data_IF_562623589025
#
_entry.id   IF_562623589025
#
_cell.length_a   1.000
_cell.length_b   1.000
_cell.length_c   1.000
_cell.angle_alpha   90.00
_cell.angle_beta   90.00
_cell.angle_gamma   90.00
#
_symmetry.space_group_name_H-M   'P 1'
#
loop_
_entity.id
_entity.type
_entity.pdbx_description
1 polymer ?
#
# COMPACT_ATOMS: atom_id res chain seq x y z
N UNK A 1 20.72 29.85 45.67
CA UNK A 1 21.27 28.47 44.80
C UNK A 1 20.41 28.02 44.35
N UNK A 2 19.47 28.20 42.91
CA UNK A 2 18.09 27.85 42.80
C UNK A 2 18.79 26.77 41.61
N UNK A 3 18.09 25.39 41.67
CA UNK A 3 18.39 24.19 40.87
C UNK A 3 17.33 24.43 39.87
N UNK A 4 17.54 24.69 38.95
CA UNK A 4 16.32 25.14 37.12
C UNK A 4 16.30 23.73 37.46
N UNK A 5 14.54 23.68 37.37
CA UNK A 5 13.94 22.53 37.22
C UNK A 5 14.09 22.64 35.47
N UNK A 6 14.50 21.23 35.07
CA UNK A 6 14.42 20.67 33.46
C UNK A 6 13.20 20.71 33.23
N UNK A 7 12.68 21.25 32.37
CA UNK A 7 11.14 20.88 31.36
C UNK A 7 11.64 19.43 30.76
N UNK A 8 10.90 18.84 31.50
CA UNK A 8 10.80 17.13 30.86
C UNK A 8 10.13 17.28 29.69
N UNK A 9 10.57 17.56 28.65
CA UNK A 9 9.60 17.66 27.47
C UNK A 9 9.01 15.92 27.67
N UNK A 10 7.62 15.75 27.69
CA UNK A 10 6.40 15.06 27.48
C UNK A 10 6.84 14.58 26.07
N UNK A 11 7.84 13.32 25.88
CA UNK A 11 7.59 12.62 24.29
C UNK A 11 6.46 11.86 24.25
N UNK A 12 5.69 12.29 23.78
CA UNK A 12 3.94 11.47 22.71
C UNK A 12 4.69 10.25 22.54
N UNK A 13 4.12 9.11 22.94
CA UNK A 13 4.04 7.91 22.47
C UNK A 13 5.03 8.63 20.94
N UNK A 14 5.94 7.97 20.34
CA UNK A 14 6.86 7.85 18.81
C UNK A 14 5.83 7.33 17.91
N UNK A 15 6.27 7.66 16.66
CA UNK A 15 5.28 7.57 15.64
C UNK A 15 5.81 6.10 14.83
N UNK A 16 5.25 5.43 14.59
CA UNK A 16 5.54 4.26 14.21
C UNK A 16 5.81 3.93 12.36
N UNK A 17 6.32 2.90 12.06
CA UNK A 17 6.35 2.85 10.86
C UNK A 17 5.41 2.97 10.50
N UNK A 18 4.30 1.89 10.65
CA UNK A 18 3.35 1.79 10.59
C UNK A 18 1.76 2.83 9.93
N UNK A 19 1.87 3.92 11.11
CA UNK A 19 1.66 4.85 10.84
C UNK A 19 1.88 5.86 9.92
N UNK A 20 3.17 6.14 10.17
CA UNK A 20 3.43 6.80 8.36
C UNK A 20 3.19 6.09 6.94
N UNK A 21 3.24 4.79 6.89
CA UNK A 21 2.92 3.84 6.11
C UNK A 21 1.31 4.59 5.47
N UNK A 22 0.43 4.40 6.42
CA UNK A 22 -1.31 4.76 6.58
C UNK A 22 -1.20 6.08 6.10
N UNK A 23 -0.46 7.11 6.75
CA UNK A 23 -0.25 8.18 6.27
C UNK A 23 0.09 8.76 4.58
N UNK A 24 0.92 7.59 4.41
CA UNK A 24 1.54 7.74 2.89
C UNK A 24 0.50 7.22 2.15
N UNK A 25 -0.27 6.29 2.60
CA UNK A 25 -1.16 5.52 1.60
C UNK A 25 -2.50 6.30 1.96
N UNK A 26 -3.10 7.15 2.80
CA UNK A 26 -4.10 8.35 2.78
C UNK A 26 -3.87 8.97 1.66
N UNK A 27 -2.79 9.58 1.30
CA UNK A 27 -2.42 10.68 0.69
C UNK A 27 -2.56 9.77 -0.69
N UNK A 28 -2.52 8.61 -1.04
CA UNK A 28 -2.62 8.12 -2.40
C UNK A 28 -3.89 7.97 -3.07
N UNK A 29 -5.28 8.53 -1.70
CA UNK A 29 -6.37 8.52 -2.14
C UNK A 29 -6.90 10.24 -2.68
N UNK A 30 -7.44 10.28 -3.57
CA UNK A 30 -7.89 11.36 -4.02
C UNK A 30 -9.56 12.02 -4.09
N UNK A 31 -10.01 12.85 -3.77
CA UNK A 31 -11.48 13.14 -3.81
C UNK A 31 -11.97 12.29 -4.44
N UNK A 32 -13.77 11.75 -4.49
CA UNK A 32 -14.65 11.66 -5.05
C UNK A 32 -13.85 10.18 -5.92
N UNK A 33 -12.63 9.50 -5.88
CA UNK A 33 -12.41 8.12 -6.55
C UNK A 33 -13.14 7.02 -5.65
N UNK A 34 -12.81 5.92 -6.42
CA UNK A 34 -13.31 4.68 -6.42
C UNK A 34 -12.60 3.79 -6.49
N UNK A 35 -12.08 3.50 -4.92
CA UNK A 35 -10.64 3.10 -4.22
C UNK A 35 -11.08 1.19 -3.93
N UNK A 36 -10.20 0.80 -4.96
CA UNK A 36 -10.31 -1.07 -4.33
C UNK A 36 -9.27 -1.16 -3.12
N UNK A 37 -9.92 -1.00 -1.55
CA UNK A 37 -9.67 -0.86 -0.62
C UNK A 37 -8.66 -2.16 -0.08
N UNK A 38 -7.16 -2.53 -0.04
CA UNK A 38 -6.93 -3.97 0.71
C UNK A 38 -6.93 -3.95 1.95
N UNK A 39 -6.85 -5.06 2.03
CA UNK A 39 -6.44 -5.69 3.82
C UNK A 39 -5.53 -4.62 4.81
N UNK A 40 -5.68 -4.81 5.67
CA UNK A 40 -4.68 -4.39 7.02
C UNK A 40 -4.28 -2.97 6.93
N UNK A 41 -3.29 -2.06 6.78
CA UNK A 41 -3.00 -0.82 6.55
C UNK A 41 -3.70 0.14 5.35
N UNK A 42 -4.50 -0.45 4.51
CA UNK A 42 -5.28 -0.03 3.39
C UNK A 42 -6.52 0.41 4.19
N UNK A 43 -6.98 -0.21 4.53
CA UNK A 43 -8.17 -0.24 5.70
C UNK A 43 -8.33 0.80 6.25
N UNK A 44 -7.23 1.37 7.06
CA UNK A 44 -7.19 2.20 8.23
C UNK A 44 -6.58 3.52 7.19
N UNK A 45 -5.59 3.43 5.97
CA UNK A 45 -5.61 4.95 5.45
C UNK A 45 -6.69 5.44 5.00
N UNK A 46 -8.14 4.00 4.30
CA UNK A 46 -9.48 4.47 3.83
C UNK A 46 -9.99 5.65 4.90
N UNK A 47 -9.98 4.91 5.80
CA UNK A 47 -10.67 6.11 7.00
C UNK A 47 -10.14 7.24 7.56
N UNK A 48 -8.98 7.40 7.31
CA UNK A 48 -7.87 8.69 7.11
C UNK A 48 -8.08 9.47 6.39
N UNK A 49 -8.35 9.11 4.79
CA UNK A 49 -8.62 9.71 3.76
C UNK A 49 -9.80 10.35 3.87
N UNK A 50 -11.05 9.33 3.81
CA UNK A 50 -12.19 10.01 4.30
C UNK A 50 -12.44 11.50 5.77
N UNK A 51 -11.66 11.26 6.50
CA UNK A 51 -11.77 11.85 7.41
C UNK A 51 -11.42 12.89 7.36
N UNK A 52 -10.47 13.21 6.51
CA UNK A 52 -9.42 14.52 6.47
C UNK A 52 -9.75 15.11 4.43
N UNK A 53 -9.31 14.41 3.88
CA UNK A 53 -9.23 15.12 2.02
C UNK A 53 -9.93 14.59 1.14
N UNK A 54 -10.50 13.63 1.63
CA UNK A 54 -11.78 12.46 0.58
C UNK A 54 -12.58 12.31 1.34
N UNK A 55 -13.46 13.29 1.42
CA UNK A 55 -14.64 13.29 1.80
C UNK A 55 -15.95 12.03 1.00
N UNK A 56 -15.50 12.34 0.00
CA UNK A 56 -16.21 11.78 -1.31
C UNK A 56 -15.70 10.26 -1.88
N UNK A 57 -14.59 10.23 -1.37
CA UNK A 57 -14.30 8.95 -2.02
C UNK A 57 -14.81 7.71 -1.61
N UNK A 58 -15.48 6.50 -2.62
CA UNK A 58 -16.05 5.23 -2.75
C UNK A 58 -14.88 3.81 -2.03
N UNK A 59 -15.22 3.63 -0.81
CA UNK A 59 -14.37 2.11 -0.71
C UNK A 59 -15.19 0.81 -1.62
N UNK A 60 -14.27 0.11 -2.23
CA UNK A 60 -14.59 -1.47 -2.54
C UNK A 60 -13.66 -2.32 -1.81
N UNK A 61 -14.82 -3.07 -1.32
CA UNK A 61 -13.92 -4.07 -0.61
C UNK A 61 -14.18 -5.45 -1.33
N UNK A 62 -13.33 -6.93 -1.62
CA UNK A 62 -13.53 -7.64 -2.04
C UNK A 62 -14.42 -8.70 -2.16
N UNK A 63 -15.17 -8.77 -1.14
CA UNK A 63 -15.93 -9.66 -0.49
C UNK A 63 -17.54 -8.42 -1.29
N UNK A 64 -17.46 -7.88 -2.22
CA UNK A 64 -18.88 -7.11 -2.57
C UNK A 64 -19.35 -5.98 -1.53
N UNK A 65 -18.75 -5.80 -0.53
CA UNK A 65 -19.15 -4.49 -0.05
C UNK A 65 -18.48 -3.17 -0.65
N UNK A 66 -19.43 -1.69 -0.46
CA UNK A 66 -19.32 -0.69 -0.72
C UNK A 66 -19.55 0.09 0.10
N UNK A 67 -18.47 0.81 -0.25
CA UNK A 67 -18.71 2.19 1.53
C UNK A 67 -18.48 3.45 0.76
N UNK A 68 -19.34 4.49 1.22
CA UNK A 68 -18.95 5.86 1.12
C UNK A 68 -18.66 6.68 2.69
N UNK A 69 -18.90 5.77 3.32
CA UNK A 69 -18.46 6.05 4.90
C UNK A 69 -17.42 5.20 5.43
N UNK A 70 -16.42 5.23 6.20
CA UNK A 70 -16.03 3.96 6.81
C UNK A 70 -16.26 3.28 7.94
N UNK A 71 -16.03 2.13 7.86
CA UNK A 71 -16.60 1.22 8.86
C UNK A 71 -16.80 1.90 10.62
N UNK A 72 -17.49 1.33 11.30
CA UNK A 72 -17.31 2.27 12.16
C UNK A 72 -16.69 1.47 13.81
N UNK A 73 -15.92 0.45 12.76
CA UNK A 73 -14.93 0.02 14.13
C UNK A 73 -13.98 -0.98 13.15
N UNK A 74 -12.34 -1.05 13.56
CA UNK A 74 -11.39 -1.67 13.19
C UNK A 74 -11.76 -2.91 12.67
N UNK A 75 -11.64 -3.03 11.27
CA UNK A 75 -11.44 -4.38 10.37
C UNK A 75 -10.58 -5.07 10.70
N UNK A 76 -10.86 -6.60 10.82
CA UNK A 76 -9.14 -7.71 11.10
C UNK A 76 -9.71 -8.29 9.28
N UNK A 77 -10.83 -8.58 8.83
CA UNK A 77 -11.06 -9.20 7.20
C UNK A 77 -12.07 -8.16 6.70
N UNK A 78 -11.97 -8.45 5.44
CA UNK A 78 -13.53 -7.49 4.38
C UNK A 78 -14.52 -8.54 5.15
N UNK A 79 -14.63 -9.32 5.40
CA UNK A 79 -16.19 -10.00 5.44
C UNK A 79 -16.78 -9.49 6.69
N UNK A 80 -15.93 -8.80 7.67
CA UNK A 80 -16.64 -8.10 9.26
C UNK A 80 -17.65 -8.01 9.33
N UNK A 81 -18.77 -7.97 10.84
CA UNK A 81 -19.98 -7.27 10.41
C UNK A 81 -19.83 -6.19 10.57
N UNK A 82 -19.42 -5.61 10.79
CA UNK A 82 -18.93 -3.49 10.75
C UNK A 82 -18.73 -3.22 9.81
N UNK A 83 -18.07 -4.31 9.23
CA UNK A 83 -17.76 -3.88 7.10
C UNK A 83 -19.46 -3.89 6.35
N UNK A 84 -20.56 -4.48 7.18
CA UNK A 84 -21.78 -4.85 6.18
C UNK A 84 -22.58 -4.01 6.58
N UNK A 85 -22.63 -3.53 8.35
CA UNK A 85 -23.18 -2.92 8.58
C UNK A 85 -22.86 -1.48 8.49
N UNK A 86 -24.05 -0.65 7.43
CA UNK A 86 -24.35 0.67 6.94
C UNK A 86 -23.62 0.73 5.62
N UNK A 87 -23.16 -0.62 4.94
CA UNK A 87 -22.96 -0.22 3.46
C UNK A 87 -23.51 0.13 2.86
N UNK A 88 -23.02 1.10 1.91
CA UNK A 88 -23.86 1.50 1.05
C UNK A 88 -24.37 0.56 -0.33
N UNK A 89 -23.63 -0.57 -0.89
CA UNK A 89 -24.04 -1.63 -1.35
C UNK A 89 -23.54 -3.23 -0.97
N UNK A 90 -23.71 -4.17 -0.87
CA UNK A 90 -23.85 -5.63 -0.45
C UNK A 90 -23.89 -6.28 -1.76
N UNK A 91 -22.72 -6.86 -2.02
CA UNK A 91 -22.82 -7.23 -4.01
C UNK A 91 -22.18 -8.48 -3.90
N UNK A 92 -22.07 -8.87 -4.84
CA UNK A 92 -21.14 -10.54 -5.04
C UNK A 92 -19.83 -9.96 -5.28
N UNK A 93 -18.78 -10.53 -4.81
CA UNK A 93 -17.37 -10.26 -5.67
C UNK A 93 -17.11 -10.13 -7.02
N UNK A 94 -17.86 -10.75 -7.81
CA UNK A 94 -18.01 -10.90 -9.26
C UNK A 94 -18.50 -9.29 -10.06
N UNK A 95 -19.62 -8.89 -8.94
CA UNK A 95 -19.92 -7.45 -9.29
C UNK A 95 -19.09 -6.67 -9.34
N UNK A 96 -18.45 -6.25 -8.49
CA UNK A 96 -17.07 -5.62 -8.11
C UNK A 96 -15.94 -5.54 -9.30
N UNK A 97 -15.42 -7.11 -9.13
CA UNK A 97 -14.27 -7.47 -10.07
C UNK A 97 -15.54 -7.04 -12.17
N UNK A 98 -16.48 -6.91 -11.82
CA UNK A 98 -16.82 -6.10 -13.29
C UNK A 98 -17.13 -4.56 -13.23
N UNK A 99 -16.86 -4.26 -12.37
CA UNK A 99 -16.28 -2.59 -12.25
C UNK A 99 -15.19 -1.88 -12.50
N UNK A 100 -14.05 -3.10 -11.73
CA UNK A 100 -12.55 -2.97 -12.76
C UNK A 100 -12.53 -3.34 -14.08
N UNK A 101 -13.47 -4.77 -14.49
CA UNK A 101 -13.27 -4.39 -16.03
C UNK A 101 -13.72 -3.78 -16.78
N UNK A 102 -14.80 -3.03 -16.32
CA UNK A 102 -15.37 -1.43 -17.12
C UNK A 102 -14.45 -0.36 -16.79
N UNK A 103 -13.03 -0.57 -16.29
CA UNK A 103 -12.06 0.40 -16.23
C UNK A 103 -12.91 1.43 -15.01
N UNK A 104 -13.88 1.39 -14.18
CA UNK A 104 -14.29 2.38 -12.72
C UNK A 104 -13.43 2.58 -11.68
N UNK A 105 -12.75 1.35 -11.76
CA UNK A 105 -12.19 1.91 -10.68
C UNK A 105 -10.64 2.50 -10.34
N UNK A 106 -10.83 3.82 -9.75
CA UNK A 106 -9.74 4.65 -10.06
C UNK A 106 -8.28 4.50 -9.38
N UNK A 107 -7.77 3.38 -8.10
CA UNK A 107 -7.18 3.48 -7.76
C UNK A 107 -7.06 1.89 -6.81
N UNK A 108 -6.35 1.15 -6.36
CA UNK A 108 -6.57 -0.13 -6.11
C UNK A 108 -5.35 -0.59 -5.21
N UNK A 109 -5.09 -1.31 -4.08
CA UNK A 109 -3.93 -0.97 -2.65
C UNK A 109 -3.93 -2.91 -3.04
N UNK A 110 -2.74 -2.96 -2.85
CA UNK A 110 -2.09 -4.39 -2.76
C UNK A 110 -1.27 -4.49 -2.13
N UNK A 111 -1.08 -5.96 -1.55
CA UNK A 111 0.58 -6.01 -1.07
C UNK A 111 1.16 -7.56 -1.94
N UNK A 112 2.48 -7.96 -1.23
CA UNK A 112 2.74 -8.90 -1.63
C UNK A 112 3.74 -9.80 -0.68
N UNK A 113 4.30 -10.94 -1.71
CA UNK A 113 5.18 -11.44 -0.73
C UNK A 113 6.73 -11.07 -1.37
N UNK A 114 6.73 -10.95 -2.48
CA UNK A 114 7.80 -10.29 -3.27
C UNK A 114 7.39 -9.32 -4.27
N UNK A 115 8.09 -8.19 -4.47
CA UNK A 115 7.84 -7.02 -5.80
C UNK A 115 9.43 -6.86 -6.19
N UNK A 116 9.09 -6.73 -7.68
CA UNK A 116 10.68 -6.39 -8.15
C UNK A 116 10.30 -5.00 -8.83
N UNK A 117 11.40 -4.45 -9.29
CA UNK A 117 11.94 -2.88 -9.90
C UNK A 117 10.11 -2.54 -10.89
N UNK A 118 10.00 -3.47 -11.39
CA UNK A 118 8.97 -2.95 -12.44
C UNK A 118 6.97 -2.89 -11.96
N UNK A 119 7.42 -3.41 -10.41
CA UNK A 119 6.49 -3.82 -9.45
C UNK A 119 5.66 -5.01 -9.86
N UNK A 120 6.08 -6.15 -10.44
CA UNK A 120 5.52 -6.74 -10.31
C UNK A 120 5.35 -7.40 -8.72
N UNK A 121 4.35 -8.21 -8.94
CA UNK A 121 4.09 -8.72 -7.36
C UNK A 121 4.05 -10.44 -7.55
N UNK A 122 4.07 -11.07 -6.34
CA UNK A 122 4.44 -12.20 -6.19
C UNK A 122 3.76 -12.70 -4.92
N UNK A 123 2.12 -13.23 -4.78
CA UNK A 123 1.91 -13.90 -3.84
C UNK A 123 1.58 -15.51 -3.89
N UNK A 124 2.18 -16.44 -4.83
CA UNK A 124 1.64 -17.80 -5.34
C UNK A 124 2.62 -18.27 -4.93
N UNK A 125 3.92 -18.24 -5.45
CA UNK A 125 5.20 -19.51 -5.32
C UNK A 125 6.77 -18.40 -4.93
N UNK A 126 7.20 -19.23 -3.43
CA UNK A 126 8.50 -18.77 -3.89
C UNK A 126 9.66 -20.00 -3.94
N UNK A 127 10.78 -19.22 -4.81
CA UNK A 127 11.91 -20.68 -5.26
C UNK A 127 11.26 -20.71 -6.98
N UNK A 128 12.41 -20.97 -7.70
CA UNK A 128 12.19 -21.27 -9.35
C UNK A 128 11.56 -22.65 -10.16
N UNK A 129 11.74 -23.60 -9.25
CA UNK A 129 11.19 -24.59 -9.28
C UNK A 129 9.64 -24.96 -8.68
N UNK A 130 8.75 -24.49 -9.61
CA UNK A 130 7.12 -24.64 -9.85
C UNK A 130 6.77 -25.70 -9.28
N UNK A 131 6.93 -27.23 -9.70
CA UNK A 131 6.80 -28.36 -8.74
C UNK A 131 7.24 -28.82 -7.67
N UNK A 132 8.42 -28.16 -7.17
CA UNK A 132 8.47 -28.11 -5.86
C UNK A 132 9.08 -26.74 -5.32
N UNK A 133 8.17 -25.70 -4.94
CA UNK A 133 8.28 -24.17 -4.31
C UNK A 133 9.19 -24.73 -2.95
N UNK A 134 9.53 -23.27 -2.59
CA UNK A 134 10.14 -23.37 -1.32
C UNK A 134 9.04 -22.84 -0.18
N UNK A 135 8.21 -22.54 -0.73
CA UNK A 135 7.38 -21.40 0.07
C UNK A 135 5.97 -21.31 -0.84
N UNK A 136 5.09 -22.35 -0.31
CA UNK A 136 3.57 -21.86 -1.12
C UNK A 136 2.89 -20.95 -0.72
N UNK A 137 2.40 -19.75 -1.20
CA UNK A 137 1.65 -18.49 -0.81
C UNK A 137 0.02 -18.65 -1.30
N UNK A 138 -0.72 -17.94 -0.78
CA UNK A 138 -2.17 -17.95 -1.23
C UNK A 138 -2.88 -17.86 -1.88
N UNK A 139 -1.67 -17.29 -3.26
CA UNK A 139 -2.28 -17.21 -4.27
C UNK A 139 -2.89 -15.21 -4.89
N UNK A 140 -3.64 -15.18 -5.82
CA UNK A 140 -3.84 -14.10 -6.31
C UNK A 140 -4.89 -13.11 -5.51
N UNK A 141 -6.13 -14.31 -5.00
CA UNK A 141 -6.91 -13.73 -4.65
C UNK A 141 -7.46 -12.75 -5.80
N UNK A 142 -8.21 -11.42 -5.42
CA UNK A 142 -8.42 -10.73 -6.41
C UNK A 142 -7.16 -9.66 -6.83
N UNK A 143 -5.63 -9.75 -6.74
CA UNK A 143 -4.86 -9.25 -6.65
C UNK A 143 -4.46 -9.31 -8.31
N UNK A 144 -4.64 -10.07 -9.20
CA UNK A 144 -4.36 -10.01 -10.20
C UNK A 144 -5.05 -9.35 -11.21
N UNK A 145 -6.40 -9.32 -10.71
CA UNK A 145 -7.25 -8.51 -11.36
C UNK A 145 -7.41 -6.71 -10.93
N UNK A 146 -6.71 -6.24 -9.99
CA UNK A 146 -6.89 -5.42 -8.93
C UNK A 146 -5.37 -4.18 -10.12
N UNK A 147 -4.77 -5.31 -10.13
CA UNK A 147 -3.04 -5.32 -10.62
C UNK A 147 -3.53 -4.97 -12.52
N UNK A 148 -4.31 -5.26 -13.06
CA UNK A 148 -4.52 -5.59 -14.17
C UNK A 148 -5.29 -4.38 -14.80
N UNK A 149 -6.39 -4.00 -14.29
CA UNK A 149 -7.83 -3.66 -14.74
C UNK A 149 -7.74 -2.22 -13.41
N UNK A 150 -7.26 -1.92 -12.74
CA UNK A 150 -7.32 -0.28 -11.77
C UNK A 150 -6.85 0.49 -12.40
N UNK A 151 -7.39 1.53 -12.68
CA UNK A 151 -6.30 2.66 -13.52
C UNK A 151 -5.14 3.13 -12.69
N UNK A 152 -4.64 3.02 -11.22
CA UNK A 152 -3.13 2.88 -10.95
C UNK A 152 -3.37 2.05 -9.72
N UNK A 153 -2.29 1.32 -9.32
CA UNK A 153 -1.95 0.06 -8.20
C UNK A 153 -0.99 1.09 -7.25
N UNK A 154 -1.60 0.96 -5.85
CA UNK A 154 -0.60 1.14 -4.94
C UNK A 154 -0.18 0.44 -3.87
N UNK A 155 1.00 -0.20 -4.07
CA UNK A 155 1.95 -1.28 -3.07
C UNK A 155 2.05 -1.01 -1.88
N UNK A 156 1.91 -1.54 -0.85
CA UNK A 156 2.16 -1.52 0.46
C UNK A 156 2.57 -3.09 1.01
N UNK A 157 3.94 -2.74 1.62
CA UNK A 157 4.57 -3.84 1.97
C UNK A 157 5.67 -3.98 2.81
N UNK A 158 6.22 -4.69 4.07
CA UNK A 158 7.65 -4.38 4.60
C UNK A 158 8.67 -3.79 3.25
N UNK A 159 9.83 -3.28 4.33
CA UNK A 159 11.08 -2.41 3.50
C UNK A 159 11.97 -3.98 4.11
N UNK A 160 12.55 -5.06 2.95
CA UNK A 160 13.24 -5.92 3.49
C UNK A 160 13.50 -7.09 2.30
N UNK A 161 14.72 -7.10 1.71
CA UNK A 161 15.95 -7.45 0.78
C UNK A 161 15.28 -8.67 0.21
N UNK A 162 14.40 -9.60 0.88
CA UNK A 162 14.18 -10.89 0.71
C UNK A 162 12.39 -10.45 0.07
N UNK A 163 12.12 -9.07 0.09
CA UNK A 163 10.48 -9.31 -0.62
C UNK A 163 11.23 -7.64 -1.78
N UNK A 164 12.26 -6.95 -2.05
CA UNK A 164 12.44 -6.29 -2.69
C UNK A 164 13.06 -6.69 -3.55
N UNK A 165 12.72 -7.53 -4.54
CA UNK A 165 13.71 -8.74 -5.48
C UNK A 165 14.30 -7.65 -6.80
N UNK A 166 15.08 -8.06 -7.28
CA UNK A 166 15.67 -7.33 -8.63
C UNK A 166 14.07 -7.67 -9.79
N UNK A 167 13.95 -9.85 -9.36
CA UNK A 167 13.07 -10.15 -10.45
C UNK A 167 11.91 -10.60 -9.32
N UNK A 168 10.96 -10.96 -9.56
CA UNK A 168 9.92 -11.58 -8.19
C UNK A 168 10.13 -13.32 -9.31
N UNK A 169 10.38 -14.37 -8.46
CA UNK A 169 10.30 -15.79 -8.59
C UNK A 169 9.04 -15.99 -8.88
N UNK A 170 7.66 -15.35 -9.29
CA UNK A 170 6.55 -15.28 -9.81
C UNK A 170 5.99 -14.36 -10.68
N UNK A 171 5.68 -14.01 -11.52
CA UNK A 171 4.67 -13.07 -11.78
C UNK A 171 2.82 -13.25 -11.10
N UNK A 172 2.61 -12.50 -9.96
CA UNK A 172 1.17 -13.38 -9.85
C UNK A 172 0.28 -11.85 -9.99
N UNK A 173 0.93 -10.40 -9.71
CA UNK A 173 -0.15 -9.56 -10.23
C UNK A 173 1.00 -8.91 -10.81
N UNK A 174 0.37 -8.38 -12.48
CA UNK A 174 1.18 -7.80 -13.43
C UNK A 174 1.65 -6.39 -12.80
N UNK A 175 2.82 -5.71 -12.53
CA UNK A 175 3.28 -4.37 -12.66
C UNK A 175 3.10 -4.20 -14.63
N UNK A 176 4.75 -3.29 -14.69
CA UNK A 176 4.63 -3.10 -16.10
C UNK A 176 5.78 -4.43 -16.55
N UNK A 177 5.77 -5.40 -16.20
CA UNK A 177 6.32 -6.58 -16.71
C UNK A 177 7.78 -6.43 -16.91
N UNK A 178 8.12 -6.43 -18.06
CA UNK A 178 9.81 -6.45 -18.42
C UNK A 178 10.22 -4.75 -18.88
N UNK A 179 9.20 -3.56 -18.45
CA UNK A 179 9.44 -2.34 -18.57
C UNK A 179 8.83 -1.69 -19.85
N UNK A 180 9.69 -0.62 -20.38
CA UNK A 180 9.06 -0.06 -21.34
C UNK A 180 7.71 -0.24 -21.92
N UNK A 181 7.31 -0.93 -23.27
CA UNK A 181 6.15 -1.28 -23.56
C UNK A 181 5.80 -2.39 -23.23
N UNK A 182 5.86 -3.31 -22.69
CA UNK A 182 5.91 -5.11 -21.98
C UNK A 182 4.80 -4.84 -21.31
N UNK A 183 3.84 -4.14 -20.76
CA UNK A 183 2.49 -4.16 -20.78
C UNK A 183 1.49 -3.82 -21.01
N UNK A 184 1.94 -2.90 -22.25
CA UNK A 184 0.50 -2.71 -23.46
C UNK A 184 0.73 -3.87 -24.61
N UNK A 185 1.57 -4.69 -24.95
CA UNK A 185 1.98 -5.59 -25.86
C UNK A 185 1.21 -6.85 -25.05
N UNK A 186 1.12 -7.05 -23.75
CA UNK A 186 0.55 -7.68 -23.06
C UNK A 186 -0.78 -7.34 -23.02
N UNK A 187 -1.42 -6.57 -23.12
CA UNK A 187 -3.04 -6.48 -23.28
C UNK A 187 -3.84 -5.79 -22.32
N UNK A 188 -2.81 -5.21 -21.28
CA UNK A 188 -3.19 -4.59 -20.20
C UNK A 188 -3.30 -3.62 -20.33
N UNK A 189 -4.94 -3.11 -20.19
CA UNK A 189 -5.78 -2.05 -20.43
C UNK A 189 -5.55 -0.60 -19.46
N UNK A 190 -4.55 -0.86 -18.59
CA UNK A 190 -4.69 0.31 -17.58
C UNK A 190 -3.46 0.68 -17.05
N UNK A 191 -3.24 1.39 -16.43
CA UNK A 191 -1.90 2.26 -15.90
C UNK A 191 -0.96 1.45 -15.31
N UNK A 192 -1.20 0.53 -14.04
CA UNK A 192 -0.07 -0.48 -13.38
C UNK A 192 0.39 0.16 -11.80
N UNK A 193 1.18 -0.06 -11.36
CA UNK A 193 2.13 0.78 -10.08
C UNK A 193 1.92 1.99 -10.07
N UNK A 194 1.80 2.63 -9.41
CA UNK A 194 2.40 4.27 -9.23
C UNK A 194 2.80 4.75 -8.11
N UNK A 195 2.69 3.80 -7.25
CA UNK A 195 3.46 3.80 -6.17
C UNK A 195 3.80 2.67 -5.24
N UNK A 196 4.93 2.66 -4.32
CA UNK A 196 5.25 1.30 -3.76
C UNK A 196 5.62 2.20 -2.05
N UNK A 197 4.59 2.42 -1.11
CA UNK A 197 4.64 2.65 0.36
C UNK A 197 5.60 1.39 1.00
N UNK A 198 6.43 1.84 1.70
CA UNK A 198 7.61 0.39 2.97
C UNK A 198 7.65 1.40 3.55
N UNK A 199 8.00 0.46 4.65
CA UNK A 199 8.45 0.73 6.39
C UNK A 199 9.41 1.81 6.28
N UNK A 200 10.32 1.79 5.40
CA UNK A 200 11.59 3.01 4.97
C UNK A 200 11.60 3.80 4.59
N UNK A 201 10.57 3.88 3.43
CA UNK A 201 10.66 4.72 2.01
C UNK A 201 9.20 4.59 1.17
N UNK A 202 9.55 5.64 0.76
CA UNK A 202 8.45 5.67 -0.90
C UNK A 202 8.77 5.38 -2.08
N UNK A 203 8.83 4.70 -3.02
CA UNK A 203 9.09 4.91 -4.16
C UNK A 203 7.76 5.01 -5.31
N UNK A 204 8.44 5.89 -6.22
CA UNK A 204 7.28 6.28 -7.35
C UNK A 204 7.92 5.35 -9.02
N UNK A 205 6.60 5.42 -9.53
CA UNK A 205 6.91 4.40 -10.79
C UNK A 205 7.09 5.70 -12.21
N UNK A 206 8.36 5.69 -12.48
CA UNK A 206 8.85 6.48 -13.46
C UNK A 206 9.14 5.33 -14.84
N UNK A 207 8.89 5.63 -15.81
CA UNK A 207 8.94 5.20 -17.29
C UNK A 207 8.84 3.45 -16.70
N UNK A 208 7.97 3.23 -15.90
CA UNK A 208 8.18 1.58 -15.33
C UNK A 208 8.77 1.29 -14.82
N UNK A 209 9.00 1.98 -13.56
CA UNK A 209 10.54 1.56 -13.01
C UNK A 209 10.43 2.15 -11.39
N UNK A 210 10.50 1.84 -10.43
CA UNK A 210 10.23 1.98 -9.00
C UNK A 210 12.01 2.56 -9.17
N UNK A 211 11.22 4.31 -8.15
CA UNK A 211 12.46 5.54 -8.11
C UNK A 211 11.95 5.36 -7.00
N UNK A 212 13.53 5.87 -5.78
CA UNK A 212 12.89 6.45 -4.88
C UNK A 212 13.06 8.09 -4.50
N UNK A 213 11.74 7.97 -3.92
CA UNK A 213 10.99 9.71 -3.85
C UNK A 213 11.39 10.08 -2.57
N UNK A 214 11.06 9.62 -1.67
CA UNK A 214 11.73 9.94 -0.07
C UNK A 214 12.11 8.88 0.95
N UNK A 215 12.66 9.41 2.00
CA UNK A 215 13.09 7.90 2.59
C UNK A 215 12.31 8.47 4.29
N UNK A 216 11.89 7.63 5.02
CA UNK A 216 11.16 7.74 6.06
C UNK A 216 12.27 8.58 7.39
N UNK A 217 11.32 9.70 7.99
CA UNK A 217 12.57 10.21 9.28
C UNK A 217 13.32 8.83 9.91
N UNK A 218 14.72 9.22 10.22
CA UNK A 218 15.82 8.33 10.58
C UNK A 218 16.28 7.86 9.82
N UNK A 219 15.84 7.46 8.70
CA UNK A 219 15.96 6.16 8.05
C UNK A 219 17.24 6.98 6.78
N UNK A 220 18.56 6.26 6.95
CA UNK A 220 19.79 6.27 5.66
C UNK A 220 19.62 6.00 4.42
N UNK A 221 19.48 7.05 3.46
CA UNK A 221 19.32 6.74 2.09
C UNK A 221 20.23 5.65 1.62
N UNK A 222 21.14 5.38 2.02
CA UNK A 222 22.48 4.35 1.44
C UNK A 222 22.09 2.70 2.09
N UNK A 223 21.32 2.60 3.61
CA UNK A 223 20.98 1.51 4.25
C UNK A 223 19.17 1.37 3.34
N UNK A 224 18.28 2.35 3.30
CA UNK A 224 16.93 1.93 2.53
C UNK A 224 17.93 1.30 0.76
N UNK A 225 18.76 1.92 0.21
CA UNK A 225 19.06 1.24 -0.89
C UNK A 225 19.99 0.32 -0.86
N UNK A 226 20.60 -0.28 0.39
CA UNK A 226 21.36 -1.25 0.54
C UNK A 226 20.08 -2.98 0.44
N UNK A 227 19.19 -2.37 1.08
CA UNK A 227 18.34 -3.62 1.52
C UNK A 227 16.61 -3.37 0.11
N UNK A 228 17.46 -3.18 -0.93
CA UNK A 228 16.11 -3.43 -2.63
C UNK A 228 17.36 -4.40 -3.38
N UNK A 229 16.97 -5.11 -3.94
CA UNK A 229 17.28 -6.40 -4.82
C UNK A 229 17.62 -5.61 -6.22
N UNK A 230 17.21 -4.29 -6.34
CA UNK A 230 17.67 -3.28 -8.09
C UNK A 230 18.51 -2.56 -7.64
N UNK A 231 19.02 -1.98 -8.45
CA UNK A 231 19.99 -0.53 -8.54
C UNK A 231 18.56 0.64 -8.95
N UNK A 232 18.67 1.82 -7.97
CA UNK A 232 18.26 3.00 -8.33
C UNK A 232 18.10 3.21 -8.88
N UNK A 233 19.05 3.49 -9.79
CA UNK A 233 19.40 4.47 -11.28
C UNK A 233 20.31 5.60 -10.99
N UNK A 234 20.12 6.85 -11.88
CA UNK A 234 20.65 7.86 -10.97
C UNK A 234 20.05 8.31 -9.65
N UNK A 235 19.45 7.48 -8.41
CA UNK A 235 18.96 8.33 -7.02
C UNK A 235 19.80 9.09 -6.90
N UNK A 236 21.34 9.12 -7.01
CA UNK A 236 22.65 9.87 -6.48
C UNK A 236 22.46 11.03 -7.26
N UNK A 237 21.33 11.23 -8.28
CA UNK A 237 21.25 12.67 -8.83
C UNK A 237 19.77 13.47 -8.73
N UNK A 238 18.82 13.20 -7.60
CA UNK A 238 17.46 13.39 -7.42
C UNK A 238 17.72 14.05 -6.38
N UNK A 239 16.94 14.68 -5.66
CA UNK A 239 16.90 15.53 -4.12
C UNK A 239 15.60 14.42 -3.93
N UNK A 240 16.36 13.83 -2.98
CA UNK A 240 15.84 12.52 -2.52
C UNK A 240 14.75 13.43 -0.80
N UNK A 241 13.36 13.55 -1.28
CA UNK A 241 13.16 14.39 -0.20
C UNK A 241 12.50 13.41 1.45
N UNK A 242 12.63 13.71 2.22
CA UNK A 242 12.16 13.47 3.90
C UNK A 242 10.96 13.25 3.74
N UNK A 243 10.25 11.68 3.83
CA UNK A 243 8.87 11.71 4.07
C UNK A 243 8.24 12.56 4.95
N UNK A 244 6.97 13.13 4.85
CA UNK A 244 6.42 13.88 5.24
C UNK A 244 5.65 13.37 5.92
N UNK A 245 5.86 13.79 7.59
CA UNK A 245 5.05 12.72 8.70
C UNK A 245 3.40 13.17 8.51
N UNK A 246 2.97 12.08 9.05
CA UNK A 246 1.21 12.37 10.01
C UNK A 246 1.20 13.59 10.70
N UNK A 247 0.33 14.80 10.27
CA UNK A 247 0.15 15.10 11.06
C UNK A 247 -0.69 15.16 12.42
N UNK A 248 -0.89 15.73 13.31
CA UNK A 248 -1.51 15.27 14.59
C UNK A 248 -2.78 14.76 14.47
N UNK A 249 -4.07 15.21 13.29
CA UNK A 249 -4.91 14.91 13.35
C UNK A 249 -4.82 13.21 12.90
N UNK A 250 -3.98 13.05 11.75
CA UNK A 250 -3.98 12.04 11.18
C UNK A 250 -3.60 11.50 12.21
N UNK A 251 -2.52 11.49 12.84
CA UNK A 251 -2.30 10.27 14.49
C UNK A 251 -3.77 10.32 15.07
N UNK A 252 -4.46 11.18 15.08
CA UNK A 252 -5.43 11.04 16.14
C UNK A 252 -6.64 9.77 15.71
N UNK A 253 -6.79 9.93 14.46
CA UNK A 253 -7.73 9.00 13.26
C UNK A 253 -6.94 7.90 13.75
N UNK A 254 -5.71 7.84 13.16
CA UNK A 254 -5.23 6.16 13.04
C UNK A 254 -5.35 5.74 14.18
N UNK A 255 -5.19 6.54 15.62
CA UNK A 255 -4.54 6.01 16.93
C UNK A 255 -6.51 5.44 17.31
N UNK A 256 -7.56 6.49 17.29
CA UNK A 256 -8.64 5.95 17.30
C UNK A 256 -9.21 4.74 16.80
N UNK A 257 -9.07 4.67 15.45
CA UNK A 257 -9.53 3.64 14.92
C UNK A 257 -8.15 2.03 15.09
N UNK A 258 -7.63 2.25 15.74
CA UNK A 258 -6.63 1.13 16.08
C UNK A 258 -5.92 1.22 17.44
N UNK A 259 -6.42 1.63 18.41
CA UNK A 259 -6.37 2.15 19.44
C UNK A 259 -5.04 0.60 20.27
N UNK A 260 -4.96 -0.51 19.72
CA UNK A 260 -4.37 -1.66 19.91
C UNK A 260 -2.96 -1.45 19.18
N UNK A 261 -2.94 -0.98 18.04
CA UNK A 261 -1.53 -0.48 16.95
C UNK A 261 -1.73 -1.92 16.21
N UNK A 262 -3.09 -2.73 16.39
CA UNK A 262 -3.43 -4.07 15.45
C UNK A 262 -2.51 -4.53 14.42
N UNK A 263 -3.12 -3.27 13.69
CA UNK A 263 -2.19 -3.50 11.93
C UNK A 263 -0.99 -2.39 11.95
N UNK A 264 -1.05 -1.31 12.70
CA UNK A 264 -0.20 -0.52 12.61
C UNK A 264 0.98 -0.06 13.14
N UNK A 265 1.47 -2.02 14.20
CA UNK A 265 2.70 -2.01 15.09
C UNK A 265 3.15 -3.20 14.30
N UNK A 266 2.35 -4.10 13.72
CA UNK A 266 3.12 -5.63 13.23
C UNK A 266 4.10 -5.50 12.24
N UNK A 267 5.31 -5.56 12.80
CA UNK A 267 6.15 -5.42 12.07
C UNK A 267 7.24 -5.16 12.28
N UNK A 268 6.83 -4.69 13.51
CA UNK A 268 8.46 -3.76 14.36
C UNK A 268 9.23 -4.93 15.07
#
# INVERSE_FOLDING_TARGET
MGRAAGDRVTTGPSVTPGEIMVAQAAREIRDGERVFVGMRLPLIAFVVAKRTHAPNAIGLFELGIVRDEPAPELLYTMGDPPNVRGATWCARTIDLMGLLQRGEIDAGFIGGAEIDRHGNLNTTVIGTDRARPTVQLPGSGGGADIASLAKRLIVIMPHDKRRLRERVDFITSPGYLDGGDARARAGLPRGGPSALITTRAVFRFIDGQAVLSSVHPGESIAEVLADIGWGCGDAGTRDIERTQMPTPEVLRIIREYDPQGFWTRRGE
#
